data_IF_155232318241
#
_entry.id   IF_155232318241
#
_cell.length_a   1.000
_cell.length_b   1.000
_cell.length_c   1.000
_cell.angle_alpha   90.00
_cell.angle_beta   90.00
_cell.angle_gamma   90.00
#
_symmetry.space_group_name_H-M   'P 1'
#
loop_
_entity.id
_entity.type
_entity.pdbx_description
1 polymer ?
#
# COMPACT_ATOMS: atom_id res chain seq x y z
N UNK A 1 1.13 10.45 -0.61
CA UNK A 1 2.36 9.65 -1.01
C UNK A 1 3.51 10.54 -2.44
N UNK A 2 4.61 10.09 -2.38
CA UNK A 2 5.22 10.49 -3.11
C UNK A 2 5.53 9.59 -4.61
N UNK A 3 5.03 8.51 -4.58
CA UNK A 3 5.42 7.57 -5.71
C UNK A 3 3.38 7.26 -6.02
N UNK A 4 3.40 6.46 -6.66
CA UNK A 4 2.37 6.04 -7.49
C UNK A 4 2.41 4.91 -8.38
N UNK A 5 1.88 3.67 -8.69
CA UNK A 5 1.89 2.48 -9.59
C UNK A 5 0.68 2.02 -10.60
N UNK A 6 -0.64 3.14 -10.26
CA UNK A 6 -1.39 3.38 -11.32
C UNK A 6 -1.48 4.37 -11.91
N UNK A 7 -1.39 4.44 -13.37
CA UNK A 7 -0.91 5.57 -14.32
C UNK A 7 -2.27 6.78 -14.34
N UNK A 8 -3.74 5.87 -14.03
CA UNK A 8 -4.91 6.68 -14.17
C UNK A 8 -4.88 7.80 -12.99
N UNK A 9 -4.28 6.86 -11.40
CA UNK A 9 -3.96 7.96 -10.60
C UNK A 9 -3.20 8.73 -9.59
N UNK A 10 -1.91 8.63 -10.78
CA UNK A 10 -0.76 9.88 -10.78
C UNK A 10 -1.71 10.84 -10.41
N UNK A 11 -0.70 12.11 -9.90
CA UNK A 11 -1.31 13.21 -9.34
C UNK A 11 0.12 14.02 -9.56
N UNK A 12 -0.13 15.41 -10.38
CA UNK A 12 1.20 16.18 -10.38
C UNK A 12 2.23 16.05 -9.55
N UNK A 13 3.80 15.44 -9.90
CA UNK A 13 4.73 16.21 -8.88
C UNK A 13 4.67 14.72 -8.32
N UNK A 14 4.14 13.45 -8.96
CA UNK A 14 4.51 12.32 -8.28
C UNK A 14 5.38 11.29 -9.39
N UNK A 15 6.61 10.55 -8.63
CA UNK A 15 7.36 9.57 -9.24
C UNK A 15 6.44 8.08 -9.62
N UNK A 16 6.20 7.87 -11.06
CA UNK A 16 5.84 6.81 -11.51
C UNK A 16 6.33 5.50 -11.80
N UNK A 17 5.90 4.26 -10.69
CA UNK A 17 7.26 3.48 -10.62
C UNK A 17 6.10 2.52 -10.99
N UNK A 18 6.56 2.08 -12.60
CA UNK A 18 6.14 1.29 -13.41
C UNK A 18 6.31 -0.55 -12.73
N UNK A 19 5.65 -1.10 -12.69
CA UNK A 19 5.81 -2.41 -11.41
C UNK A 19 5.03 -3.30 -12.86
N UNK A 20 5.44 -4.20 -13.37
CA UNK A 20 5.27 -5.42 -13.94
C UNK A 20 4.56 -6.64 -13.22
N UNK A 21 2.95 -5.93 -13.24
CA UNK A 21 2.03 -7.28 -12.33
C UNK A 21 2.04 -8.38 -13.09
N UNK A 22 0.92 -9.14 -12.72
CA UNK A 22 1.20 -10.66 -13.22
C UNK A 22 0.16 -10.56 -14.78
N UNK A 23 -0.60 -9.55 -14.55
CA UNK A 23 -1.98 -9.17 -16.02
C UNK A 23 -1.19 -8.17 -16.72
N UNK A 24 -0.99 -7.57 -16.37
CA UNK A 24 -0.70 -5.86 -16.74
C UNK A 24 0.99 -5.45 -16.85
N UNK A 25 1.69 -4.78 -17.47
CA UNK A 25 2.98 -4.14 -17.35
C UNK A 25 2.89 -3.05 -17.15
N UNK A 26 3.34 -2.22 -16.22
CA UNK A 26 2.90 -0.81 -15.75
C UNK A 26 3.83 -0.22 -16.70
N UNK A 27 5.27 -1.17 -17.41
CA UNK A 27 5.81 -0.10 -18.62
C UNK A 27 4.89 0.51 -19.99
N UNK A 28 4.09 -0.37 -19.81
CA UNK A 28 2.63 0.64 -21.43
C UNK A 28 2.57 1.98 -20.58
N UNK A 29 2.32 1.53 -19.41
CA UNK A 29 1.48 2.81 -19.02
C UNK A 29 2.04 4.21 -18.80
N UNK A 30 3.74 4.18 -19.44
CA UNK A 30 4.32 5.20 -19.06
C UNK A 30 4.23 6.52 -19.57
N UNK A 31 3.35 6.61 -20.92
CA UNK A 31 3.18 8.15 -21.31
C UNK A 31 2.04 8.41 -21.11
N UNK A 32 0.78 7.70 -20.40
CA UNK A 32 -0.31 7.82 -19.44
C UNK A 32 0.15 8.74 -18.37
N UNK A 33 0.84 7.86 -17.85
CA UNK A 33 1.32 8.68 -16.45
C UNK A 33 1.94 9.73 -16.21
N UNK A 34 2.80 9.98 -17.44
CA UNK A 34 3.36 11.64 -17.65
C UNK A 34 2.22 12.39 -18.09
N UNK A 35 1.57 11.98 -19.06
CA UNK A 35 0.26 13.01 -19.02
C UNK A 35 -0.70 13.35 -17.84
N UNK A 36 -0.83 12.86 -16.97
CA UNK A 36 -1.07 12.75 -15.42
C UNK A 36 0.08 13.59 -14.70
N UNK A 37 0.91 13.87 -15.07
CA UNK A 37 1.88 15.00 -14.66
C UNK A 37 3.00 13.92 -13.42
N UNK A 38 3.26 13.07 -13.72
CA UNK A 38 4.37 12.14 -13.33
C UNK A 38 5.60 13.07 -13.84
N UNK A 39 6.13 12.99 -13.11
CA UNK A 39 7.82 14.18 -13.03
C UNK A 39 8.85 12.68 -12.98
N UNK A 40 8.98 12.11 -13.01
CA UNK A 40 9.93 11.06 -12.96
C UNK A 40 9.46 9.41 -13.02
N UNK A 41 10.30 8.51 -14.00
CA UNK A 41 9.66 7.07 -13.71
C UNK A 41 10.59 6.57 -13.18
N UNK A 42 10.50 5.26 -12.49
CA UNK A 42 11.21 4.45 -11.98
C UNK A 42 10.93 2.95 -13.08
N UNK A 43 11.95 2.61 -13.71
CA UNK A 43 11.60 0.98 -14.96
C UNK A 43 12.35 0.24 -15.11
N UNK A 44 12.03 -0.86 -15.39
CA UNK A 44 13.40 -2.12 -15.54
C UNK A 44 14.20 -1.96 -16.46
N UNK A 45 13.53 -1.26 -17.52
CA UNK A 45 14.06 -1.54 -19.09
C UNK A 45 14.16 0.02 -19.47
N UNK A 46 14.68 -0.01 -20.61
CA UNK A 46 14.96 1.41 -20.98
C UNK A 46 13.60 1.74 -22.18
N UNK A 47 13.49 2.94 -21.70
CA UNK A 47 11.91 3.46 -22.21
C UNK A 47 12.27 4.94 -22.89
N UNK A 48 11.57 5.36 -24.14
CA UNK A 48 11.48 6.63 -24.45
C UNK A 48 10.95 7.59 -23.49
N UNK A 49 10.85 8.23 -22.84
CA UNK A 49 10.46 9.24 -21.77
C UNK A 49 10.90 10.84 -22.13
N UNK A 50 9.58 12.12 -21.83
CA UNK A 50 10.06 13.26 -22.31
C UNK A 50 10.58 13.37 -20.16
N UNK A 51 10.50 12.85 -19.36
CA UNK A 51 10.64 13.00 -18.41
C UNK A 51 11.79 12.25 -17.46
N UNK A 52 12.67 12.66 -16.91
CA UNK A 52 13.68 11.89 -15.85
C UNK A 52 13.27 10.30 -15.86
N UNK A 53 14.48 9.01 -16.45
CA UNK A 53 14.35 7.79 -16.68
C UNK A 53 14.88 7.30 -15.23
N UNK A 54 15.02 6.81 -14.18
CA UNK A 54 15.62 5.53 -13.29
C UNK A 54 15.59 4.13 -13.66
N UNK A 55 16.82 3.74 -14.75
CA UNK A 55 16.52 2.18 -14.63
C UNK A 55 17.27 1.65 -13.37
N UNK A 56 16.39 0.19 -12.95
CA UNK A 56 16.13 -0.42 -11.68
C UNK A 56 16.49 -2.07 -12.12
N UNK A 57 16.47 -2.50 -11.28
CA UNK A 57 16.78 -4.29 -11.02
C UNK A 57 15.45 -5.04 -11.13
N UNK A 58 14.59 -4.12 -10.21
CA UNK A 58 13.70 -4.70 -9.68
C UNK A 58 12.49 -3.27 -9.03
N UNK A 59 11.52 -3.11 -9.93
CA UNK A 59 11.15 -1.70 -9.60
C UNK A 59 9.81 -1.84 -8.26
N UNK A 60 9.58 -3.59 -7.90
CA UNK A 60 9.15 -3.74 -6.84
C UNK A 60 9.90 -3.48 -5.43
N UNK A 61 10.94 -3.74 -5.54
CA UNK A 61 11.83 -4.09 -4.93
C UNK A 61 12.67 -2.78 -4.13
N UNK A 62 12.81 -1.60 -5.79
CA UNK A 62 12.92 -0.36 -4.94
C UNK A 62 12.03 0.57 -4.60
N UNK A 63 10.56 -0.03 -4.68
CA UNK A 63 9.43 0.96 -4.36
C UNK A 63 9.37 0.54 -2.70
N UNK A 64 9.64 -0.94 -2.46
CA UNK A 64 9.60 -0.78 -0.57
C UNK A 64 10.64 -0.57 -0.16
N UNK A 65 12.07 -0.90 -0.63
CA UNK A 65 12.84 -0.05 -0.11
C UNK A 65 12.42 1.72 -0.04
N UNK A 66 12.20 2.58 -0.80
CA UNK A 66 11.82 3.31 -0.94
C UNK A 66 10.62 4.09 0.29
N UNK A 67 9.90 3.18 0.46
CA UNK A 67 8.78 3.36 1.27
C UNK A 67 8.95 2.82 2.76
N UNK A 68 9.96 2.06 2.83
CA UNK A 68 10.63 2.05 4.04
C UNK A 68 11.50 2.99 4.70
N UNK A 69 12.32 3.43 3.80
CA UNK A 69 12.96 4.06 4.19
C UNK A 69 12.43 6.18 4.26
N UNK A 70 11.28 5.90 4.13
CA UNK A 70 10.55 7.06 3.88
C UNK A 70 9.49 7.22 4.79
N UNK A 71 9.10 6.12 5.48
CA UNK A 71 8.11 5.81 6.32
C UNK A 71 8.09 5.42 7.33
N UNK A 72 9.45 4.63 7.82
CA UNK A 72 9.20 3.78 8.68
C UNK A 72 9.30 4.12 10.13
N UNK A 73 9.48 5.27 10.12
CA UNK A 73 9.59 5.96 11.90
C UNK A 73 8.59 6.42 11.81
N UNK A 74 7.31 6.66 10.90
CA UNK A 74 5.87 6.92 11.05
C UNK A 74 4.90 5.47 11.28
N UNK A 75 5.78 4.33 10.46
CA UNK A 75 5.00 3.44 10.90
C UNK A 75 5.35 2.37 12.19
N UNK A 76 6.29 2.66 12.72
CA UNK A 76 6.72 2.42 13.62
C UNK A 76 5.84 2.80 15.19
N UNK A 77 5.23 3.82 15.23
CA UNK A 77 4.37 4.53 16.21
C UNK A 77 3.14 3.19 15.95
N UNK A 78 2.54 2.44 15.17
CA UNK A 78 1.81 1.56 15.12
C UNK A 78 2.39 0.24 15.75
N UNK A 79 1.55 -0.60 16.25
CA UNK A 79 1.39 -2.04 16.56
C UNK A 79 0.59 -2.54 15.43
N UNK A 80 1.55 -3.51 14.82
CA UNK A 80 0.92 -4.30 14.25
C UNK A 80 0.75 -5.70 14.58
N UNK A 81 -0.57 -6.00 14.68
CA UNK A 81 -0.60 -7.57 14.67
C UNK A 81 -1.07 -8.26 13.74
N UNK A 82 -0.19 -8.98 12.92
CA UNK A 82 -0.67 -9.93 12.00
C UNK A 82 -1.28 -11.29 12.49
N UNK A 83 -2.72 -11.57 11.47
CA UNK A 83 -2.95 -12.64 11.66
C UNK A 83 -3.29 -13.88 10.38
N UNK A 84 -2.72 -14.66 10.53
CA UNK A 84 -2.32 -15.46 9.50
C UNK A 84 -2.91 -16.75 10.02
N UNK A 85 -3.17 -17.75 8.76
CA UNK A 85 -3.76 -19.03 9.23
C UNK A 85 -4.40 -19.71 7.84
N UNK A 86 -4.84 -21.25 7.27
CA UNK A 86 -5.76 -21.08 7.14
C UNK A 86 -7.12 -21.33 6.49
N UNK A 87 -7.75 -20.97 8.22
CA UNK A 87 -8.94 -21.09 8.04
C UNK A 87 -9.04 -19.89 9.14
N UNK A 88 -10.56 -19.10 9.46
CA UNK A 88 -10.53 -18.34 10.87
C UNK A 88 -9.75 -17.05 10.96
N UNK A 89 -8.86 -16.87 9.46
CA UNK A 89 -8.63 -15.75 9.81
C UNK A 89 -9.34 -13.85 9.88
N UNK A 90 -9.93 -13.59 9.05
CA UNK A 90 -10.93 -12.81 9.14
C UNK A 90 -11.47 -12.88 10.10
N UNK A 91 -12.69 -13.70 11.17
CA UNK A 91 -13.10 -13.42 12.17
C UNK A 91 -12.11 -13.20 13.35
N UNK A 92 -11.26 -13.71 13.29
CA UNK A 92 -9.97 -13.63 14.31
C UNK A 92 -9.44 -12.39 14.02
N UNK A 93 -9.29 -11.76 13.05
CA UNK A 93 -8.73 -10.76 13.12
C UNK A 93 -9.71 -9.63 13.32
N UNK A 94 -10.95 -9.50 12.40
CA UNK A 94 -12.11 -8.65 12.96
C UNK A 94 -12.66 -8.94 14.93
N UNK A 95 -12.74 -9.77 14.94
CA UNK A 95 -12.91 -9.96 16.48
C UNK A 95 -11.97 -9.17 17.87
N UNK A 96 -10.71 -9.37 17.18
CA UNK A 96 -9.72 -8.49 17.52
C UNK A 96 -9.91 -6.99 17.60
N UNK A 97 -9.57 -7.05 16.49
CA UNK A 97 -9.98 -5.52 16.20
C UNK A 97 -10.90 -4.89 16.84
N UNK A 98 -12.67 -5.23 17.14
CA UNK A 98 -13.45 -5.04 17.70
C UNK A 98 -13.14 -5.29 19.40
N UNK A 99 -12.44 -5.82 19.63
CA UNK A 99 -12.24 -6.12 21.18
C UNK A 99 -10.93 -5.46 22.23
N UNK A 100 -10.10 -4.73 20.77
CA UNK A 100 -9.13 -3.62 21.23
C UNK A 100 -9.94 -2.41 21.42
N UNK A 101 -10.39 -2.09 20.31
CA UNK A 101 -11.49 -0.74 20.21
C UNK A 101 -12.43 -0.95 21.35
N UNK A 102 -12.87 -1.82 22.09
CA UNK A 102 -14.01 -1.90 23.32
C UNK A 102 -13.24 -1.20 24.09
N UNK A 103 -11.76 -2.11 24.18
CA UNK A 103 -10.84 -1.39 25.52
C UNK A 103 -10.50 -0.11 25.69
N UNK A 104 -10.78 0.64 24.79
CA UNK A 104 -10.23 1.83 24.20
C UNK A 104 -9.06 1.96 23.61
N UNK A 105 -8.47 1.21 23.13
CA UNK A 105 -7.61 1.08 21.96
C UNK A 105 -7.57 1.14 21.26
N UNK A 106 -7.73 2.56 20.63
CA UNK A 106 -7.91 3.08 18.91
C UNK A 106 -7.16 2.09 17.63
N UNK A 107 -7.93 1.43 16.90
CA UNK A 107 -7.40 0.10 16.19
C UNK A 107 -8.12 0.56 15.19
N UNK A 108 -7.36 -0.11 13.75
CA UNK A 108 -7.69 -0.01 12.70
C UNK A 108 -7.70 -1.84 12.00
N UNK A 109 -8.27 -2.16 11.18
CA UNK A 109 -8.39 -3.42 10.69
C UNK A 109 -8.08 -3.27 9.42
N UNK A 110 -7.41 -3.94 8.98
CA UNK A 110 -6.70 -4.58 7.35
C UNK A 110 -7.29 -5.89 6.57
N UNK A 111 -8.27 -6.43 6.52
CA UNK A 111 -8.32 -7.53 5.49
C UNK A 111 -9.47 -7.72 4.52
N UNK A 112 -10.02 -9.30 4.49
CA UNK A 112 -10.89 -9.38 3.74
C UNK A 112 -11.82 -8.53 3.21
N UNK A 113 -12.18 -8.22 4.80
CA UNK A 113 -13.74 -7.31 4.65
C UNK A 113 -13.91 -5.90 4.60
N UNK A 114 -12.34 -5.47 3.90
CA UNK A 114 -12.15 -4.24 3.46
C UNK A 114 -10.55 -3.60 4.66
N UNK A 115 -10.57 -2.03 5.25
CA UNK A 115 -9.86 -1.20 5.83
C UNK A 115 -10.84 -0.50 6.69
N UNK A 116 -11.14 -0.59 7.72
CA UNK A 116 -12.02 -0.39 8.95
C UNK A 116 -11.34 0.17 10.08
N UNK A 117 -11.92 1.29 10.20
CA UNK A 117 -11.45 2.31 11.56
C UNK A 117 -12.80 2.23 12.25
N UNK A 118 -12.62 3.05 13.80
CA UNK A 118 -13.81 2.88 14.60
C UNK A 118 -15.14 4.07 13.83
N UNK A 119 -14.75 4.90 12.90
CA UNK A 119 -15.35 5.61 12.42
C UNK A 119 -15.82 5.72 11.42
N UNK A 120 -14.56 5.11 10.15
CA UNK A 120 -14.71 5.21 9.11
C UNK A 120 -14.70 3.82 8.48
N UNK A 121 -14.89 3.08 7.17
CA UNK A 121 -15.17 2.22 6.73
C UNK A 121 -14.46 2.80 5.01
N UNK A 122 -13.29 2.05 4.19
CA UNK A 122 -12.76 2.19 3.24
C UNK A 122 -12.92 0.61 2.63
N UNK A 123 -13.60 0.58 1.55
CA UNK A 123 -13.44 -0.82 0.41
C UNK A 123 -12.33 -0.92 0.10
N UNK A 124 -11.87 -2.59 0.43
CA UNK A 124 -10.39 -2.64 -0.49
C UNK A 124 -10.45 -3.66 -1.81
N UNK A 125 -10.35 -3.47 -2.92
CA UNK A 125 -10.48 -4.01 -4.17
C UNK A 125 -10.23 -5.41 -3.76
N UNK A 126 -8.57 -5.77 -3.09
CA UNK A 126 -8.20 -6.91 -2.88
C UNK A 126 -7.91 -7.31 -1.45
N UNK A 127 -8.29 -8.77 -1.13
CA UNK A 127 -7.77 -8.90 0.09
C UNK A 127 -6.36 -8.66 1.08
N UNK A 128 -5.49 -8.60 0.12
CA UNK A 128 -4.14 -8.06 -0.06
C UNK A 128 -3.70 -7.19 -0.55
N UNK A 129 -4.17 -5.57 -0.44
CA UNK A 129 -3.59 -5.05 -1.17
C UNK A 129 -2.65 -4.65 -1.72
N UNK A 130 -1.39 -3.86 -3.07
CA UNK A 130 -0.55 -3.64 -3.18
C UNK A 130 0.61 -2.83 -1.86
N UNK A 131 1.52 -2.83 -2.03
CA UNK A 131 2.44 -2.40 -0.74
C UNK A 131 2.26 -0.95 -1.17
N UNK A 132 1.58 -0.02 -1.77
CA UNK A 132 1.98 1.25 -1.91
C UNK A 132 0.48 1.50 -1.38
N UNK A 133 -0.45 0.92 -1.40
CA UNK A 133 -1.90 0.93 -0.07
C UNK A 133 -1.87 0.48 0.49
N UNK A 134 -1.29 -0.31 1.08
CA UNK A 134 -1.08 -0.60 2.60
C UNK A 134 -0.43 0.44 3.22
N UNK A 135 0.65 0.93 2.62
CA UNK A 135 1.39 2.38 3.06
C UNK A 135 0.27 3.41 3.55
N UNK A 136 -0.20 3.70 2.65
CA UNK A 136 -1.47 4.65 2.21
C UNK A 136 -2.26 4.48 3.55
N UNK A 137 -2.97 3.33 3.73
CA UNK A 137 -4.11 2.74 4.59
C UNK A 137 -3.08 3.28 5.80
N UNK A 138 -2.04 2.84 6.62
CA UNK A 138 -1.23 2.32 7.35
C UNK A 138 -0.67 3.87 7.90
N UNK A 139 -0.31 4.91 6.84
CA UNK A 139 -0.58 6.48 7.27
C UNK A 139 -2.00 6.95 7.47
N UNK A 140 -2.81 6.52 7.36
CA UNK A 140 -4.09 6.98 7.22
C UNK A 140 -4.55 6.86 8.87
N UNK A 141 -4.67 5.36 9.11
CA UNK A 141 -4.67 4.66 10.26
C UNK A 141 -4.08 5.97 11.45
N UNK A 142 -2.62 6.42 11.19
CA UNK A 142 -1.98 7.16 11.71
C UNK A 142 -2.64 8.66 12.50
N UNK A 143 -2.91 9.08 11.23
CA UNK A 143 -3.97 10.50 11.28
C UNK A 143 -5.07 10.11 11.68
N UNK A 144 -5.42 9.38 11.78
CA UNK A 144 -6.95 8.91 12.51
C UNK A 144 -6.69 8.57 13.95
N UNK A 145 -5.30 8.85 14.48
CA UNK A 145 -4.70 8.05 16.16
C UNK A 145 -4.96 7.25 16.40
N UNK A 146 -5.20 5.98 15.39
CA UNK A 146 -4.66 4.65 15.68
C UNK A 146 -3.30 4.29 16.18
N UNK A 147 -3.71 3.54 16.90
CA UNK A 147 -2.41 3.27 17.64
C UNK A 147 -1.90 1.65 17.38
N UNK A 148 -2.49 1.09 16.94
CA UNK A 148 -2.58 -0.52 16.68
C UNK A 148 -3.03 -0.89 14.93
N UNK A 149 -3.23 -1.69 13.91
CA UNK A 149 -3.34 -2.01 13.03
C UNK A 149 -3.68 -3.88 13.34
N UNK A 150 -4.81 -4.28 13.41
CA UNK A 150 -4.48 -6.04 12.65
C UNK A 150 -4.96 -6.22 11.21
N UNK A 151 -4.20 -6.61 10.73
CA UNK A 151 -4.07 -7.08 9.59
C UNK A 151 -4.26 -8.63 9.47
N UNK A 152 -5.28 -9.15 8.59
CA UNK A 152 -4.75 -10.39 7.60
C UNK A 152 -3.79 -10.42 6.76
N UNK A 153 -2.92 -11.57 7.15
CA UNK A 153 -1.62 -12.08 5.89
C UNK A 153 -2.13 -13.12 5.37
N UNK A 154 -2.26 -13.28 4.00
CA UNK A 154 -2.34 -13.93 3.02
C UNK A 154 -1.40 -15.36 3.19
N UNK A 155 -1.44 -16.88 3.30
CA UNK A 155 -0.43 -17.70 2.94
C UNK A 155 0.10 -17.65 1.45
N UNK A 156 0.03 -16.52 0.94
CA UNK A 156 0.43 -16.17 -0.96
C UNK A 156 0.44 -15.13 -0.63
N UNK A 157 0.70 -14.10 0.45
CA UNK A 157 1.16 -12.61 -0.31
C UNK A 157 2.83 -13.14 -0.38
N UNK A 158 3.63 -12.53 -1.61
CA UNK A 158 5.12 -13.23 -2.04
C UNK A 158 5.84 -12.47 -0.85
#
# INVERSE_FOLDING_TARGET
MKYAIDSRKVKPGQIFVAIKGHTVDGHDYISDAINHGAIKIIAEKNVSSSVPVEIVESTEEYLKKELKKEYADTINKLKIIGITGTNGKTTTAYLTYQFLNKLGNKTAYLGTIGFKLPDEEIGTENTTPDILSIYTLLLHAIEKECKTVVMEISSHAP
#
